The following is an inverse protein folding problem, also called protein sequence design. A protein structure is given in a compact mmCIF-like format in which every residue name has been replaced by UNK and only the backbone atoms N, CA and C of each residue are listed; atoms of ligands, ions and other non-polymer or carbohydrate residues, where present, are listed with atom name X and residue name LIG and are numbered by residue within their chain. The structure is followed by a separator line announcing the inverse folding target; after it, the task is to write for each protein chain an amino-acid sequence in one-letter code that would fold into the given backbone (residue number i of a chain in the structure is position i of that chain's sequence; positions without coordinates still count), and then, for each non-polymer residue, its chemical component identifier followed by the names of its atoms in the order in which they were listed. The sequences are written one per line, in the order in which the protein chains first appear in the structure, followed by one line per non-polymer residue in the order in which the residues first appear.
data_IF_240352792503
#
_entry.id   IF_240352792503
#
_cell.length_a   1.000
_cell.length_b   1.000
_cell.length_c   1.000
_cell.angle_alpha   90.00
_cell.angle_beta   90.00
_cell.angle_gamma   90.00
#
_symmetry.space_group_name_H-M   'P 1'
#
loop_
_entity.id
_entity.type
_entity.pdbx_description
1 polymer ?
#
# COMPACT_ATOMS: atom_id res chain seq x y z
N UNK A 1 55.13 20.75 -49.19
CA UNK A 1 54.06 20.54 -49.31
C UNK A 1 53.82 18.95 -48.73
N UNK A 2 52.55 20.22 -47.17
CA UNK A 2 52.47 18.98 -46.34
C UNK A 2 51.13 18.82 -46.77
N UNK A 3 50.06 17.68 -46.80
CA UNK A 3 49.03 17.38 -47.28
C UNK A 3 48.72 16.69 -45.64
N UNK A 4 47.38 17.83 -45.51
CA UNK A 4 46.84 17.16 -44.82
C UNK A 4 45.50 16.42 -44.59
N UNK A 5 45.14 14.64 -44.37
CA UNK A 5 44.56 14.58 -44.52
C UNK A 5 43.45 14.31 -43.35
N UNK A 6 42.28 15.17 -43.73
CA UNK A 6 40.96 15.40 -42.52
C UNK A 6 40.19 13.82 -42.52
N UNK A 7 40.58 13.69 -41.52
CA UNK A 7 39.60 12.41 -41.29
C UNK A 7 38.30 12.82 -40.17
N UNK A 8 37.43 12.65 -41.67
CA UNK A 8 35.93 13.10 -41.00
C UNK A 8 35.25 11.92 -40.35
N UNK A 9 35.35 11.90 -39.48
CA UNK A 9 34.54 10.57 -38.43
C UNK A 9 33.13 10.87 -38.39
N UNK A 10 32.78 10.19 -39.27
CA UNK A 10 30.59 9.97 -39.50
C UNK A 10 30.79 9.34 -37.92
N UNK A 11 30.12 9.84 -36.86
CA UNK A 11 29.70 8.78 -35.66
C UNK A 11 28.02 9.17 -36.15
N UNK A 12 27.28 7.58 -36.50
CA UNK A 12 25.95 7.23 -36.82
C UNK A 12 25.50 6.98 -35.47
N UNK A 13 25.45 7.38 -34.64
CA UNK A 13 25.12 7.41 -33.24
C UNK A 13 23.32 6.51 -33.45
N UNK A 14 23.27 5.43 -33.15
CA UNK A 14 22.29 4.48 -32.98
C UNK A 14 21.48 4.51 -31.95
N UNK A 15 20.30 5.39 -32.16
CA UNK A 15 19.28 5.29 -31.15
C UNK A 15 18.89 4.05 -30.84
N UNK A 16 19.42 3.65 -29.90
CA UNK A 16 18.49 2.35 -29.41
C UNK A 16 17.33 2.82 -27.93
N UNK A 17 16.24 2.87 -29.04
CA UNK A 17 14.83 3.25 -28.51
C UNK A 17 14.63 1.79 -27.46
N UNK A 18 15.18 1.63 -25.92
CA UNK A 18 14.56 0.69 -25.08
C UNK A 18 12.87 0.80 -25.11
N UNK A 19 12.28 -0.03 -25.23
CA UNK A 19 10.70 -0.07 -24.79
C UNK A 19 10.72 -0.07 -23.41
N UNK A 20 9.91 0.67 -22.85
CA UNK A 20 10.05 1.21 -21.51
C UNK A 20 9.19 0.08 -20.86
N UNK A 21 9.16 -1.15 -20.70
CA UNK A 21 8.28 -2.41 -20.42
C UNK A 21 8.59 -2.12 -18.59
N UNK A 22 8.01 -0.70 -18.01
CA UNK A 22 7.49 -0.28 -17.06
C UNK A 22 6.35 -1.20 -16.54
N UNK A 23 6.03 -2.60 -16.13
CA UNK A 23 4.61 -3.01 -15.66
C UNK A 23 4.59 -1.72 -14.45
N UNK A 24 3.01 -1.34 -14.67
CA UNK A 24 2.52 -0.45 -13.36
C UNK A 24 2.56 -1.38 -12.58
N UNK A 25 2.81 -1.58 -11.96
CA UNK A 25 2.86 -3.08 -10.47
C UNK A 25 3.03 -1.55 -9.24
N UNK A 26 2.29 -2.01 -8.28
CA UNK A 26 1.90 -1.19 -7.38
C UNK A 26 3.12 -2.04 -6.31
N UNK A 27 3.97 -0.71 -6.14
CA UNK A 27 5.25 -0.99 -4.88
C UNK A 27 4.11 -0.93 -3.82
N UNK A 28 4.80 -1.64 -2.88
CA UNK A 28 4.43 -2.14 -1.65
C UNK A 28 5.62 -1.67 -0.36
N UNK A 29 5.46 -1.14 -0.05
CA UNK A 29 6.47 0.19 0.53
C UNK A 29 6.56 -0.67 1.96
N UNK A 30 7.05 -0.35 2.97
CA UNK A 30 7.28 -0.89 4.54
C UNK A 30 7.36 0.31 5.42
N UNK A 31 6.33 0.16 6.17
CA UNK A 31 6.00 1.63 7.03
C UNK A 31 5.99 1.55 8.47
N UNK A 32 6.03 -0.29 9.02
CA UNK A 32 6.30 -0.09 10.36
C UNK A 32 8.23 -0.34 10.05
N UNK A 33 8.53 0.46 11.17
CA UNK A 33 9.76 0.29 11.46
C UNK A 33 10.06 -1.35 11.82
N UNK A 34 9.66 -1.93 12.42
CA UNK A 34 9.68 -3.29 13.58
C UNK A 34 8.13 -3.91 13.18
N UNK A 35 8.37 -5.39 13.70
CA UNK A 35 6.93 -6.24 13.78
C UNK A 35 6.13 -5.23 14.83
N UNK A 36 4.73 -5.14 14.32
CA UNK A 36 3.63 -4.80 15.28
C UNK A 36 2.92 -5.81 15.87
N UNK A 37 2.64 -6.21 17.13
CA UNK A 37 2.10 -6.78 17.57
C UNK A 37 0.96 -6.31 18.54
N UNK A 38 -0.15 -6.86 18.24
CA UNK A 38 -1.85 -6.92 19.06
C UNK A 38 -2.59 -7.92 19.63
N UNK A 39 -2.64 -8.00 20.41
CA UNK A 39 -3.13 -8.52 21.76
C UNK A 39 -5.11 -9.23 21.43
N UNK A 40 -5.53 -9.93 21.71
CA UNK A 40 -7.29 -10.10 21.47
C UNK A 40 -7.92 -9.51 22.15
N UNK A 41 -7.02 -9.20 23.65
CA UNK A 41 -8.00 -8.65 24.86
C UNK A 41 -6.91 -7.46 26.09
N UNK A 42 -6.94 -7.09 26.86
CA UNK A 42 -6.22 -6.14 27.69
C UNK A 42 -5.64 -4.71 27.37
N UNK A 43 -6.47 -4.48 26.26
CA UNK A 43 -6.25 -2.94 25.76
C UNK A 43 -4.88 -2.98 25.29
N UNK A 44 -4.44 -4.13 24.71
CA UNK A 44 -3.21 -4.11 23.87
C UNK A 44 -3.16 -4.05 22.80
N UNK A 45 -3.03 -2.74 21.88
CA UNK A 45 -2.84 -3.09 20.20
C UNK A 45 -1.79 -2.63 20.16
N UNK A 46 -1.57 -3.41 18.80
CA UNK A 46 0.06 -2.99 18.24
C UNK A 46 0.32 -1.73 17.89
N UNK A 47 1.25 -0.85 18.04
CA UNK A 47 0.96 0.47 17.92
C UNK A 47 2.83 0.95 17.07
N UNK A 48 2.63 1.95 16.03
CA UNK A 48 3.75 2.31 15.09
C UNK A 48 3.21 4.02 14.61
N UNK A 49 4.94 4.45 14.58
CA UNK A 49 4.68 5.86 14.23
C UNK A 49 4.86 5.51 12.25
N UNK A 50 4.40 6.31 11.48
CA UNK A 50 4.39 6.40 10.24
C UNK A 50 5.50 7.44 9.83
N UNK A 51 6.67 7.02 9.70
CA UNK A 51 7.76 7.63 9.53
C UNK A 51 8.57 7.44 8.14
N UNK A 52 8.19 7.90 6.91
CA UNK A 52 8.70 8.02 5.91
C UNK A 52 9.42 9.05 5.77
N UNK A 53 10.70 8.56 5.21
CA UNK A 53 11.93 9.52 4.60
C UNK A 53 11.81 10.22 3.55
N UNK A 54 10.92 9.29 2.35
CA UNK A 54 10.22 9.71 0.99
C UNK A 54 9.53 10.82 1.32
N UNK A 55 8.35 10.93 1.93
CA UNK A 55 7.64 11.72 2.41
C UNK A 55 7.71 13.03 3.68
N UNK A 56 8.13 14.06 3.44
CA UNK A 56 8.71 14.79 4.63
C UNK A 56 7.71 15.27 5.24
N UNK A 57 6.62 15.66 4.99
CA UNK A 57 5.37 16.13 5.20
C UNK A 57 4.20 14.86 5.45
N UNK A 58 3.93 13.91 4.49
CA UNK A 58 3.06 13.00 4.86
C UNK A 58 3.00 12.32 3.45
N UNK A 59 2.09 11.32 3.39
CA UNK A 59 1.20 11.26 1.91
C UNK A 59 -0.66 10.79 2.41
N UNK A 60 -0.62 10.90 0.97
CA UNK A 60 -2.61 10.41 0.94
C UNK A 60 -2.41 8.62 0.72
N UNK A 61 -3.07 8.16 1.34
CA UNK A 61 -2.77 6.76 1.66
C UNK A 61 -4.27 6.35 0.86
N UNK A 62 -3.92 5.77 -0.42
CA UNK A 62 -5.23 4.51 -0.93
C UNK A 62 -4.97 2.44 -0.79
N UNK A 63 -3.68 2.46 -0.03
CA UNK A 63 -4.18 0.95 0.44
C UNK A 63 -3.02 1.11 1.68
N UNK A 64 -3.58 0.06 2.73
CA UNK A 64 -2.91 -0.32 3.39
C UNK A 64 -2.54 -2.04 3.66
N UNK A 65 -1.61 -2.71 3.80
CA UNK A 65 -1.33 -3.87 3.83
C UNK A 65 -0.62 -3.98 4.96
N UNK A 66 -1.83 -5.33 5.75
CA UNK A 66 -0.77 -5.55 6.80
C UNK A 66 -0.15 -7.22 6.59
N UNK A 67 0.86 -7.77 6.80
CA UNK A 67 1.81 -9.06 6.12
C UNK A 67 2.07 -9.40 7.44
N UNK A 68 1.30 -10.87 7.35
CA UNK A 68 1.60 -11.88 8.61
C UNK A 68 2.71 -12.33 9.17
N UNK A 69 3.45 -12.04 10.34
CA UNK A 69 4.55 -12.56 10.56
C UNK A 69 4.49 -13.75 11.63
N UNK A 70 3.52 -13.61 12.47
CA UNK A 70 3.76 -14.67 13.57
C UNK A 70 2.21 -14.70 14.36
N UNK A 71 1.92 -15.82 15.41
CA UNK A 71 0.95 -15.85 16.17
C UNK A 71 -0.19 -16.50 15.60
N UNK A 72 -1.23 -16.30 17.05
CA UNK A 72 -3.09 -16.31 16.71
C UNK A 72 -3.70 -15.69 18.06
N UNK A 73 -4.68 -15.27 16.86
CA UNK A 73 -5.74 -14.72 17.94
C UNK A 73 -7.30 -15.12 17.96
N UNK A 74 -7.76 -15.62 18.95
CA UNK A 74 -8.86 -16.12 19.03
C UNK A 74 -9.93 -15.29 19.92
N UNK A 75 -11.64 -15.25 19.63
CA UNK A 75 -13.11 -15.07 20.25
C UNK A 75 -13.53 -15.68 21.51
N UNK A 76 -12.32 -16.93 21.03
CA UNK A 76 -12.95 -18.38 22.47
C UNK A 76 -12.07 -18.95 23.25
N UNK A 77 -11.91 -19.32 24.35
CA UNK A 77 -10.83 -20.10 24.69
C UNK A 77 -10.43 -21.49 23.39
N UNK A 78 -11.69 -22.32 22.94
CA UNK A 78 -11.64 -23.03 21.92
C UNK A 78 -10.37 -22.75 20.86
N UNK A 79 -9.55 -23.54 21.22
CA UNK A 79 -8.28 -23.94 20.09
C UNK A 79 -8.76 -23.96 18.73
N UNK A 80 -9.91 -24.74 18.26
CA UNK A 80 -9.90 -24.59 17.17
C UNK A 80 -10.16 -23.48 15.87
N UNK A 81 -10.76 -22.24 16.80
CA UNK A 81 -11.21 -20.95 16.37
C UNK A 81 -9.76 -20.14 16.37
N UNK A 82 -8.71 -20.35 16.32
CA UNK A 82 -7.26 -19.34 16.24
C UNK A 82 -7.23 -19.43 14.69
N UNK A 83 -6.74 -17.35 14.92
CA UNK A 83 -6.65 -17.20 13.45
C UNK A 83 -5.77 -16.48 13.50
N UNK A 84 -5.18 -15.90 12.00
CA UNK A 84 -4.54 -15.04 12.38
C UNK A 84 -5.01 -13.42 12.43
N UNK A 85 -6.64 -12.87 11.61
CA UNK A 85 -7.01 -12.27 11.48
C UNK A 85 -8.74 -11.64 12.00
N UNK A 86 -8.85 -12.73 13.07
CA UNK A 86 -10.16 -13.01 13.84
C UNK A 86 -10.34 -14.14 14.63
N UNK A 87 -11.74 -14.74 14.31
CA UNK A 87 -11.89 -16.21 14.67
C UNK A 87 -12.41 -16.75 13.86
N UNK A 88 -11.61 -17.93 13.19
CA UNK A 88 -11.70 -18.81 12.47
C UNK A 88 -12.59 -20.14 12.30
N UNK A 89 -13.89 -20.22 11.80
CA UNK A 89 -14.80 -21.36 12.11
C UNK A 89 -15.43 -20.73 13.15
N UNK A 90 -15.83 -20.02 13.65
CA UNK A 90 -16.68 -20.20 14.92
C UNK A 90 -17.59 -19.84 14.15
N UNK A 91 -19.27 -20.60 14.92
CA UNK A 91 -20.22 -20.23 14.42
C UNK A 91 -21.17 -19.16 14.47
N UNK A 92 -20.84 -18.32 15.11
CA UNK A 92 -21.35 -16.97 15.51
C UNK A 92 -20.67 -15.97 14.17
N UNK A 93 -19.56 -16.05 13.48
CA UNK A 93 -19.01 -15.30 12.83
C UNK A 93 -18.23 -15.96 11.86
N UNK A 94 -18.98 -16.70 11.55
CA UNK A 94 -18.41 -17.39 10.04
C UNK A 94 -18.80 -16.47 8.55
N UNK A 95 -19.95 -15.69 8.83
CA UNK A 95 -20.03 -14.93 7.56
C UNK A 95 -19.17 -13.95 7.46
N UNK A 96 -18.57 -13.35 8.69
CA UNK A 96 -17.59 -11.74 8.92
C UNK A 96 -16.36 -12.17 10.02
N UNK A 97 -15.83 -13.43 9.59
CA UNK A 97 -14.53 -14.06 10.55
C UNK A 97 -13.35 -12.96 10.79
N UNK A 98 -13.69 -11.71 10.24
CA UNK A 98 -12.50 -10.88 10.37
C UNK A 98 -12.72 -9.96 11.75
N UNK A 99 -11.63 -9.50 12.47
CA UNK A 99 -11.72 -8.50 13.84
C UNK A 99 -10.51 -7.64 13.53
N UNK A 100 -9.56 -7.96 12.68
CA UNK A 100 -8.59 -6.80 12.87
C UNK A 100 -9.14 -5.33 12.07
N UNK A 101 -8.80 -4.38 12.98
CA UNK A 101 -9.23 -2.81 12.89
C UNK A 101 -7.99 -1.84 12.83
N UNK A 102 -7.74 -1.17 12.31
CA UNK A 102 -6.68 -0.03 11.98
C UNK A 102 -7.24 1.60 12.10
N UNK A 103 -6.74 2.05 13.26
CA UNK A 103 -7.70 3.21 14.07
C UNK A 103 -6.41 3.88 14.14
N UNK A 104 -6.41 5.39 14.18
CA UNK A 104 -5.34 6.40 14.72
C UNK A 104 -5.32 6.67 15.97
N UNK A 105 -4.28 7.55 16.67
CA UNK A 105 -3.92 7.45 17.78
C UNK A 105 -4.97 7.62 19.05
N UNK A 106 -6.45 8.06 18.67
CA UNK A 106 -7.56 8.42 19.21
C UNK A 106 -8.60 7.23 19.38
N UNK A 107 -7.86 6.00 18.61
CA UNK A 107 -9.10 5.02 18.29
C UNK A 107 -10.51 5.21 17.37
N UNK A 108 -10.07 6.26 16.87
CA UNK A 108 -10.79 6.72 15.82
C UNK A 108 -10.82 5.37 14.60
N UNK A 109 -11.78 4.80 13.68
CA UNK A 109 -11.18 3.42 12.67
C UNK A 109 -11.09 4.07 11.29
N UNK A 110 -9.54 3.95 11.07
CA UNK A 110 -9.59 4.22 9.96
C UNK A 110 -9.54 3.00 8.63
N UNK A 111 -9.60 1.67 9.40
CA UNK A 111 -9.74 0.31 8.56
C UNK A 111 -10.73 -0.58 9.39
N UNK A 112 -11.40 -1.25 8.59
CA UNK A 112 -12.33 -1.55 7.46
C UNK A 112 -12.79 -0.23 7.67
N UNK A 113 -13.36 0.26 6.39
CA UNK A 113 -14.28 1.24 5.99
C UNK A 113 -15.69 0.63 6.90
N UNK A 114 -16.03 2.17 6.96
CA UNK A 114 -17.50 1.07 8.24
C UNK A 114 -18.86 0.59 7.60
N UNK A 115 -18.99 0.42 6.10
CA UNK A 115 -19.44 0.04 5.67
C UNK A 115 -19.68 -1.45 5.68
N UNK A 116 -18.63 -2.08 5.69
CA UNK A 116 -18.18 -3.36 5.85
C UNK A 116 -18.30 -4.07 7.43
N UNK A 117 -18.43 -3.24 8.07
CA UNK A 117 -18.66 -3.76 9.96
C UNK A 117 -20.15 -4.23 10.11
N UNK A 118 -19.84 -4.97 10.60
CA UNK A 118 -21.50 -5.74 10.99
C UNK A 118 -22.35 -5.77 12.35
N UNK A 119 -21.62 -5.53 13.34
CA UNK A 119 -22.19 -5.77 14.80
C UNK A 119 -21.17 -4.95 15.48
N UNK A 120 -21.82 -4.65 16.69
CA UNK A 120 -20.82 -4.12 18.04
C UNK A 120 -19.73 -4.72 18.28
N UNK A 121 -19.06 -6.05 17.45
CA UNK A 121 -17.61 -6.24 17.90
C UNK A 121 -16.98 -5.83 16.65
N UNK A 122 -17.27 -5.33 15.72
CA UNK A 122 -16.46 -4.74 15.07
C UNK A 122 -16.10 -6.22 13.29
N UNK A 123 -17.14 -7.19 13.51
CA UNK A 123 -16.70 -8.20 12.97
C UNK A 123 -17.12 -7.85 11.25
N UNK A 124 -16.17 -8.56 10.62
CA UNK A 124 -16.34 -7.94 9.11
C UNK A 124 -15.79 -9.63 8.45
N UNK A 125 -16.45 -9.50 6.86
CA UNK A 125 -15.66 -9.77 5.70
C UNK A 125 -15.42 -9.03 4.71
N UNK A 126 -13.98 -9.74 4.42
CA UNK A 126 -13.26 -8.81 2.63
C UNK A 126 -12.82 -10.56 1.58
N UNK A 127 -13.71 -10.25 0.12
CA UNK A 127 -13.26 -11.01 -0.42
C UNK A 127 -12.24 -11.98 -0.19
N UNK A 128 -11.86 -13.06 -0.65
CA UNK A 128 -10.59 -13.34 -1.03
C UNK A 128 -9.58 -13.55 0.77
N UNK A 129 -10.16 -13.25 1.51
CA UNK A 129 -9.40 -13.54 2.58
C UNK A 129 -9.82 -14.53 3.47
N UNK A 130 -9.07 -15.21 3.78
CA UNK A 130 -9.78 -16.53 4.93
C UNK A 130 -8.87 -15.99 6.32
N UNK A 131 -9.37 -15.82 7.01
CA UNK A 131 -8.77 -16.04 8.76
C UNK A 131 -7.71 -16.22 9.70
N UNK A 132 -7.49 -17.64 8.72
CA UNK A 132 -6.40 -18.55 9.20
C UNK A 132 -5.54 -18.59 8.30
N UNK A 133 -5.55 -18.54 7.42
CA UNK A 133 -4.55 -18.97 6.33
C UNK A 133 -3.74 -18.04 5.23
N UNK A 134 -4.98 -16.48 5.21
CA UNK A 134 -4.46 -15.89 4.62
C UNK A 134 -2.94 -14.90 5.06
N UNK A 135 -1.81 -14.58 4.17
CA UNK A 135 -0.82 -14.31 5.03
C UNK A 135 -0.86 -12.99 4.78
N UNK A 136 -1.47 -12.08 4.22
CA UNK A 136 -1.86 -10.83 3.74
C UNK A 136 -3.37 -9.99 4.33
N UNK A 137 -3.55 -9.06 4.75
CA UNK A 137 -4.58 -8.35 5.01
C UNK A 137 -4.86 -7.13 4.29
N UNK A 138 -5.48 -6.92 2.84
CA UNK A 138 -5.13 -5.32 2.34
C UNK A 138 -6.64 -4.78 2.96
N UNK A 139 -6.38 -3.41 2.76
CA UNK A 139 -7.45 -2.23 2.89
C UNK A 139 -7.40 -1.53 1.86
N UNK A 140 -8.62 -0.86 1.16
CA UNK A 140 -7.93 -0.08 0.24
C UNK A 140 -9.31 0.56 0.65
N UNK A 141 -8.97 1.93 -0.30
CA UNK A 141 -10.13 3.14 -0.38
C UNK A 141 -9.31 4.26 -1.26
N UNK A 142 -9.74 4.00 -2.45
CA UNK A 142 -9.58 4.76 -3.69
C UNK A 142 -10.66 6.02 -4.02
N UNK A 143 -11.64 5.89 -3.18
CA UNK A 143 -12.74 6.64 -3.02
C UNK A 143 -12.91 7.68 -1.74
N UNK A 144 -12.09 6.94 -1.06
CA UNK A 144 -11.96 7.93 0.27
C UNK A 144 -10.24 7.81 1.36
N UNK A 145 -9.97 8.24 0.34
CA UNK A 145 -8.53 8.19 0.77
C UNK A 145 -8.34 9.14 1.88
N UNK A 146 -7.42 9.26 2.81
CA UNK A 146 -6.84 9.84 3.89
C UNK A 146 -5.57 10.20 4.11
N UNK A 147 -5.06 11.27 4.35
CA UNK A 147 -3.76 11.39 4.92
C UNK A 147 -3.07 11.78 5.87
N UNK A 148 -1.90 10.76 5.94
CA UNK A 148 -1.33 10.33 6.89
C UNK A 148 0.33 10.95 6.94
N UNK A 149 0.22 11.94 7.74
CA UNK A 149 1.51 12.99 8.65
C UNK A 149 2.10 11.84 8.83
N UNK A 150 3.45 12.89 8.73
CA UNK A 150 4.43 11.86 9.07
C UNK A 150 4.79 12.46 10.63
N UNK A 151 5.32 11.19 11.35
CA UNK A 151 4.48 11.22 13.14
C UNK A 151 3.02 10.81 13.52
N UNK A 152 2.51 10.53 12.66
CA UNK A 152 1.20 10.13 13.12
C UNK A 152 1.75 8.80 13.23
N UNK A 153 0.55 8.29 14.82
CA UNK A 153 0.56 7.06 15.34
C UNK A 153 -1.05 6.25 14.37
N UNK A 154 -0.41 4.73 14.16
CA UNK A 154 -1.07 4.08 13.94
C UNK A 154 -1.19 2.87 14.45
N UNK A 155 -2.61 2.58 15.01
CA UNK A 155 -3.39 1.13 16.01
C UNK A 155 -3.39 0.32 15.50
N UNK A 156 -3.27 -0.67 15.23
CA UNK A 156 -3.29 -2.32 15.21
C UNK A 156 -4.27 -3.22 16.18
N UNK A 157 -5.89 -2.97 15.99
CA UNK A 157 -6.60 -3.87 17.29
C UNK A 157 -7.51 -4.89 16.64
N UNK A 158 -7.37 -5.97 18.00
CA UNK A 158 -8.83 -6.74 17.80
C UNK A 158 -9.90 -5.89 17.93
N UNK A 159 -10.48 -5.91 17.06
CA UNK A 159 -12.08 -5.36 17.14
C UNK A 159 -12.70 -5.07 18.29
N UNK A 160 -13.09 -6.34 19.50
CA UNK A 160 -13.10 -6.93 20.10
C UNK A 160 -12.45 -6.34 21.44
N UNK A 161 -11.07 -6.09 21.32
CA UNK A 161 -10.47 -5.94 22.54
C UNK A 161 -10.75 -3.92 22.28
N UNK A 162 -11.25 -3.50 21.05
CA UNK A 162 -11.13 -2.10 21.00
C UNK A 162 -11.97 -1.71 22.02
N UNK A 163 -13.04 -2.34 21.57
CA UNK A 163 -14.53 -1.87 22.28
C UNK A 163 -14.82 -2.46 23.77
N UNK A 164 -13.95 -3.24 24.19
CA UNK A 164 -14.04 -3.82 25.48
C UNK A 164 -15.77 -4.97 25.48
N UNK A 165 -15.61 -5.68 24.18
CA UNK A 165 -16.64 -6.37 23.40
C UNK A 165 -16.59 -7.71 23.61
N UNK A 166 -16.87 -8.11 25.15
CA UNK A 166 -17.03 -9.88 25.50
C UNK A 166 -15.71 -10.34 25.72
N UNK A 167 -14.77 -9.23 25.78
CA UNK A 167 -13.00 -9.27 25.25
C UNK A 167 -12.66 -10.35 26.63
N UNK A 168 -13.47 -11.08 27.45
CA UNK A 168 -12.85 -11.59 28.28
C UNK A 168 -12.27 -13.09 27.88
N UNK A 169 -13.23 -13.92 27.20
CA UNK A 169 -12.82 -15.19 26.55
C UNK A 169 -11.94 -15.31 25.03
N UNK A 170 -11.46 -14.00 25.33
CA UNK A 170 -10.71 -14.03 24.06
C UNK A 170 -9.06 -14.45 24.40
N UNK A 171 -8.33 -14.37 23.41
CA UNK A 171 -6.76 -15.31 23.99
C UNK A 171 -6.06 -14.91 22.54
N UNK A 172 -4.51 -14.59 22.84
CA UNK A 172 -3.30 -14.90 21.49
C UNK A 172 -3.04 -13.32 21.32
N UNK A 173 -1.86 -13.48 20.33
CA UNK A 173 -1.11 -12.20 20.16
C UNK A 173 -0.91 -12.83 18.43
N UNK A 174 -0.76 -11.70 17.52
CA UNK A 174 -0.68 -11.90 16.13
C UNK A 174 0.39 -10.58 16.22
N UNK A 175 1.61 -10.65 14.87
CA UNK A 175 2.49 -10.12 14.81
C UNK A 175 2.18 -9.65 13.60
N UNK A 176 2.74 -8.39 13.23
CA UNK A 176 2.69 -8.37 11.31
C UNK A 176 3.58 -7.17 11.06
N UNK A 177 4.07 -6.65 9.31
CA UNK A 177 4.45 -5.46 9.34
C UNK A 177 2.95 -4.95 8.20
N UNK A 178 3.46 -3.45 8.67
CA UNK A 178 2.32 -2.76 7.95
C UNK A 178 3.22 -1.99 6.55
N UNK A 179 2.64 -2.10 5.59
CA UNK A 179 2.89 -1.89 4.10
C UNK A 179 1.70 -0.48 3.40
N UNK A 180 2.06 0.03 2.66
CA UNK A 180 1.44 0.94 1.68
C UNK A 180 1.56 0.84 0.69
N UNK A 181 1.03 0.99 -0.34
CA UNK A 181 0.85 0.86 -1.95
C UNK A 181 1.41 2.42 -2.10
N UNK A 182 2.43 2.91 -3.20
CA UNK A 182 2.29 4.08 -4.03
C UNK A 182 1.39 3.88 -5.09
N UNK A 183 0.75 4.96 -5.26
CA UNK A 183 0.62 4.89 -6.83
C UNK A 183 1.28 5.52 -7.43
N UNK A 184 1.78 5.36 -8.84
CA UNK A 184 3.32 6.01 -9.30
C UNK A 184 3.34 7.16 -9.47
N UNK A 185 4.17 7.62 -9.02
CA UNK A 185 4.00 9.36 -8.69
C UNK A 185 4.56 9.43 -10.40
N UNK A 186 3.66 9.44 -11.37
CA UNK A 186 4.12 10.33 -12.51
C UNK A 186 5.61 8.97 -13.13
N UNK A 187 5.04 8.37 -13.96
CA UNK A 187 6.39 8.42 -15.49
C UNK A 187 6.50 9.92 -16.01
N UNK A 188 7.76 10.19 -16.02
CA UNK A 188 7.96 11.35 -16.46
C UNK A 188 7.32 11.66 -17.15
N UNK A 189 6.17 12.87 -17.09
CA UNK A 189 5.64 13.65 -18.31
C UNK A 189 7.18 14.12 -19.12
N UNK A 190 7.22 14.10 -19.91
CA UNK A 190 7.79 14.01 -21.03
C UNK A 190 8.20 15.85 -20.93
N UNK A 191 9.62 16.15 -20.70
CA UNK A 191 9.91 17.53 -21.13
C UNK A 191 9.59 17.93 -21.94
N UNK A 192 8.62 18.25 -22.66
CA UNK A 192 9.02 19.09 -23.86
C UNK A 192 10.57 20.05 -23.86
N UNK A 193 11.43 19.62 -24.32
CA UNK A 193 12.50 20.63 -23.99
C UNK A 193 12.20 21.52 -25.62
N UNK A 194 11.69 22.65 -25.61
CA UNK A 194 11.58 23.58 -26.17
C UNK A 194 12.73 23.84 -27.17
N UNK A 195 13.08 22.84 -27.71
CA UNK A 195 14.36 23.28 -29.12
C UNK A 195 13.88 24.53 -29.95
N UNK A 196 14.95 25.32 -29.51
CA UNK A 196 14.58 26.61 -30.23
C UNK A 196 15.78 26.29 -32.06
N UNK A 197 14.36 26.01 -33.06
CA UNK A 197 14.75 26.37 -33.92
C UNK A 197 15.29 27.00 -34.95
N UNK A 198 16.35 27.88 -35.15
CA UNK A 198 16.92 28.80 -36.06
C UNK A 198 16.91 28.11 -37.45
N UNK A 199 15.96 28.97 -38.37
CA UNK A 199 15.25 28.53 -39.97
C UNK A 199 16.96 28.88 -40.72
N UNK A 200 17.51 28.57 -40.84
CA UNK A 200 18.38 28.32 -41.99
C UNK A 200 17.63 28.62 -43.36
N UNK A 201 17.56 30.24 -43.77
CA UNK A 201 16.57 30.32 -45.38
C UNK A 201 18.08 29.90 -46.47
N UNK A 202 17.65 28.51 -46.59
CA UNK A 202 18.33 28.34 -47.66
C UNK A 202 17.93 26.78 -48.44
N UNK A 203 17.08 26.91 -49.54
CA UNK A 203 16.63 26.13 -49.99
C UNK A 203 14.88 25.25 -49.55
N UNK A 204 14.16 25.65 -50.40
CA UNK A 204 12.88 25.70 -50.09
C UNK A 204 12.05 23.84 -50.88
N UNK A 205 11.61 23.34 -49.40
CA UNK A 205 11.07 22.40 -49.96
C UNK A 205 10.36 22.00 -48.61
N UNK A 206 8.92 22.64 -48.62
CA UNK A 206 8.13 22.04 -47.14
C UNK A 206 7.75 20.33 -47.39
N UNK A 207 7.97 19.67 -46.33
CA UNK A 207 7.26 18.47 -46.50
C UNK A 207 6.68 17.69 -45.02
N UNK A 208 5.18 17.90 -45.25
CA UNK A 208 4.52 17.42 -44.42
C UNK A 208 4.67 15.71 -43.64
N UNK A 209 4.66 15.48 -42.33
CA UNK A 209 4.50 14.27 -42.01
C UNK A 209 3.69 14.49 -40.94
N UNK A 210 2.40 13.88 -41.61
CA UNK A 210 1.11 13.27 -40.64
C UNK A 210 1.76 12.32 -39.83
N UNK A 211 1.23 12.86 -38.29
CA UNK A 211 1.24 11.32 -37.07
C UNK A 211 -0.30 11.02 -37.35
N UNK A 212 0.09 9.18 -38.03
CA UNK A 212 -1.24 8.68 -37.42
C UNK A 212 -0.66 7.14 -36.23
N UNK A 213 -1.43 7.03 -35.18
CA UNK A 213 -1.23 7.06 -34.33
C UNK A 213 -0.63 5.46 -33.71
#
# INVERSE_FOLDING_TARGET
MRIFFLMIVTSIGVLAVFPDNSEDQLIWQLISRERVCFHANGRRPGTFEYRDNQAPTGRLLTALKLVYRSGNVTCDNNVAYKSRWGCYNHPRYVKHPLNVIITDKYDNIIYPDKKYIKNGGLWYFLPFVDALYSDELVFTSFTNPFYLSKGDTLKIWYGEDLRNWKAADNGGRVCVEAKISQLPIGSRSTRFQSVSMRADTNQGHFTTLAMDV
#
